data_IF_094913736123
#
_entry.id   IF_094913736123
#
_cell.length_a   1.000
_cell.length_b   1.000
_cell.length_c   1.000
_cell.angle_alpha   90.00
_cell.angle_beta   90.00
_cell.angle_gamma   90.00
#
_symmetry.space_group_name_H-M   'P 1'
#
loop_
_entity.id
_entity.type
_entity.pdbx_description
1 polymer ?
#
# COMPACT_ATOMS: atom_id res chain seq x y z
N UNK A 1 -17.30 16.94 -24.88
CA UNK A 1 -16.59 17.32 -23.16
C UNK A 1 -15.39 18.85 -23.66
N UNK A 2 -15.37 19.85 -23.18
CA UNK A 2 -14.23 20.44 -23.19
C UNK A 2 -12.97 19.59 -22.29
N UNK A 3 -11.63 19.35 -22.50
CA UNK A 3 -10.76 19.13 -22.20
C UNK A 3 -10.52 19.10 -20.96
N UNK A 4 -10.33 20.93 -20.55
CA UNK A 4 -10.03 21.88 -19.35
C UNK A 4 -11.07 21.09 -18.37
N UNK A 5 -12.66 21.16 -18.79
CA UNK A 5 -13.27 21.13 -17.54
C UNK A 5 -13.20 19.54 -16.96
N UNK A 6 -12.89 18.51 -17.75
CA UNK A 6 -12.70 17.13 -17.26
C UNK A 6 -11.63 17.07 -16.72
N UNK A 7 -10.29 17.69 -17.01
CA UNK A 7 -9.37 18.10 -15.94
C UNK A 7 -9.56 19.04 -14.25
N UNK A 8 -10.50 20.05 -14.78
CA UNK A 8 -10.56 20.04 -13.57
C UNK A 8 -11.39 19.95 -12.37
N UNK A 9 -12.86 19.21 -13.13
CA UNK A 9 -13.73 17.98 -12.16
C UNK A 9 -12.80 16.92 -11.47
N UNK A 10 -11.70 16.10 -12.65
CA UNK A 10 -10.97 15.26 -11.64
C UNK A 10 -10.17 15.69 -10.69
N UNK A 11 -9.88 17.06 -10.94
CA UNK A 11 -8.73 17.98 -10.27
C UNK A 11 -9.73 18.08 -8.41
N UNK A 12 -10.97 18.82 -8.84
CA UNK A 12 -11.97 19.03 -7.61
C UNK A 12 -12.37 17.39 -6.71
N UNK A 13 -12.78 16.17 -7.41
CA UNK A 13 -12.62 14.87 -6.93
C UNK A 13 -11.76 14.34 -6.60
N UNK A 14 -10.44 14.92 -6.61
CA UNK A 14 -9.27 14.19 -5.61
C UNK A 14 -8.93 15.39 -4.84
N UNK A 15 -9.50 16.19 -4.47
CA UNK A 15 -9.21 17.46 -3.77
C UNK A 15 -10.72 16.67 -2.41
N UNK A 16 -11.76 16.58 -2.92
CA UNK A 16 -12.88 15.98 -2.39
C UNK A 16 -12.33 14.62 -1.41
N UNK A 17 -11.82 13.38 -2.31
CA UNK A 17 -11.21 12.15 -1.43
C UNK A 17 -10.22 12.39 -0.50
N UNK A 18 -9.33 13.25 -0.55
CA UNK A 18 -8.30 13.48 0.36
C UNK A 18 -8.27 14.24 1.31
N UNK A 19 -9.32 15.07 1.24
CA UNK A 19 -10.28 15.99 2.49
C UNK A 19 -10.61 14.72 3.47
N UNK A 20 -11.65 14.02 2.71
CA UNK A 20 -12.25 12.92 3.57
C UNK A 20 -11.58 11.76 4.20
N UNK A 21 -10.52 11.43 3.45
CA UNK A 21 -9.27 10.91 3.80
C UNK A 21 -8.87 11.33 4.94
N UNK A 22 -8.74 12.89 5.24
CA UNK A 22 -8.54 13.34 6.49
C UNK A 22 -9.28 14.09 7.22
N UNK A 23 -10.25 13.58 6.79
CA UNK A 23 -11.36 13.70 7.91
C UNK A 23 -12.02 12.68 8.78
N UNK A 24 -10.99 11.33 7.85
CA UNK A 24 -11.03 10.06 9.00
C UNK A 24 -9.93 10.03 10.37
N UNK A 25 -8.97 11.42 9.91
CA UNK A 25 -7.70 10.70 10.63
C UNK A 25 -6.40 10.29 10.10
N UNK A 26 -6.69 10.50 8.20
CA UNK A 26 -5.30 9.83 7.77
C UNK A 26 -4.77 11.44 7.48
N UNK A 27 -3.44 11.22 7.92
CA UNK A 27 -2.31 11.73 7.92
C UNK A 27 -0.96 11.47 7.62
N UNK A 28 0.18 12.44 7.33
CA UNK A 28 1.08 11.97 7.05
C UNK A 28 1.97 11.63 8.15
N UNK A 29 1.81 11.73 9.50
CA UNK A 29 2.37 11.50 10.27
C UNK A 29 1.86 10.18 10.25
N UNK A 30 0.50 9.80 10.51
CA UNK A 30 0.01 8.17 11.06
C UNK A 30 0.37 7.57 9.25
N UNK A 31 0.52 8.06 8.43
CA UNK A 31 0.77 6.68 7.68
C UNK A 31 2.89 6.64 7.79
N UNK A 32 3.28 7.60 8.16
CA UNK A 32 4.75 7.28 8.61
C UNK A 32 4.78 6.10 9.56
N UNK A 33 3.99 5.94 10.43
CA UNK A 33 3.91 5.46 11.85
C UNK A 33 3.31 4.33 11.04
N UNK A 34 2.32 3.96 10.57
CA UNK A 34 1.81 2.78 9.99
C UNK A 34 2.51 2.09 9.06
N UNK A 35 3.69 2.78 8.17
CA UNK A 35 4.62 1.87 7.35
C UNK A 35 5.50 1.80 7.96
N UNK A 36 5.99 2.24 9.01
CA UNK A 36 7.53 1.79 10.26
C UNK A 36 7.26 0.42 10.94
N UNK A 37 5.91 0.89 11.30
CA UNK A 37 5.30 -0.49 12.00
C UNK A 37 5.30 -1.68 11.64
N UNK A 38 4.49 -1.28 10.29
CA UNK A 38 4.38 -2.75 9.14
C UNK A 38 5.66 -2.93 8.57
N UNK A 39 6.61 -2.37 8.58
CA UNK A 39 7.65 -2.97 7.28
C UNK A 39 9.03 -3.20 8.71
N UNK A 40 8.59 -2.67 9.87
CA UNK A 40 9.43 -3.23 10.78
C UNK A 40 8.98 -4.73 11.24
N UNK A 41 7.90 -5.25 11.33
CA UNK A 41 6.83 -6.70 11.05
C UNK A 41 7.40 -7.78 10.56
N UNK A 42 7.42 -7.16 9.09
CA UNK A 42 7.52 -7.69 7.90
C UNK A 42 9.16 -8.48 8.43
N UNK A 43 10.39 -7.36 8.24
CA UNK A 43 11.47 -7.93 8.51
C UNK A 43 11.62 -8.97 9.71
N UNK A 44 10.59 -8.89 11.18
CA UNK A 44 10.84 -10.29 12.32
C UNK A 44 9.66 -11.30 11.57
N UNK A 45 8.97 -11.45 10.11
CA UNK A 45 8.43 -12.39 10.28
C UNK A 45 8.77 -13.20 9.66
N UNK A 46 8.58 -14.78 10.22
CA UNK A 46 9.23 -16.05 9.36
C UNK A 46 9.30 -16.57 8.11
N UNK A 47 7.98 -15.63 7.01
CA UNK A 47 7.92 -16.07 5.99
C UNK A 47 8.31 -15.34 5.27
N UNK A 48 7.62 -13.87 5.54
CA UNK A 48 7.66 -12.46 4.40
C UNK A 48 9.18 -11.82 4.79
N UNK A 49 9.81 -12.54 6.04
CA UNK A 49 10.83 -11.44 6.20
C UNK A 49 12.34 -12.20 5.18
N UNK A 50 12.19 -13.38 4.83
CA UNK A 50 13.60 -13.59 3.80
C UNK A 50 13.07 -13.32 2.32
N UNK A 51 11.85 -12.93 2.04
CA UNK A 51 11.25 -12.59 0.89
C UNK A 51 11.72 -10.96 0.62
N UNK A 52 11.74 -10.11 1.10
CA UNK A 52 11.85 -8.71 1.82
C UNK A 52 13.28 -8.60 2.16
N UNK A 53 13.98 -9.36 2.96
CA UNK A 53 15.68 -9.10 3.28
C UNK A 53 16.52 -9.53 2.57
N UNK A 54 15.70 -10.35 1.39
CA UNK A 54 17.04 -10.84 0.15
C UNK A 54 16.96 -10.18 -0.98
N UNK A 55 15.66 -9.24 -1.08
CA UNK A 55 15.57 -8.43 -2.04
C UNK A 55 16.19 -7.33 -1.38
N UNK A 56 15.53 -6.50 -0.59
CA UNK A 56 15.97 -5.24 -0.50
C UNK A 56 17.55 -4.86 0.50
N UNK A 57 17.82 -6.59 1.18
CA UNK A 57 18.96 -5.89 1.50
C UNK A 57 19.30 -4.63 2.59
N UNK A 58 20.39 -4.33 2.44
CA UNK A 58 21.23 -2.78 3.41
C UNK A 58 20.07 -1.84 3.08
N UNK A 59 19.22 -1.61 1.88
CA UNK A 59 18.74 -0.36 1.33
C UNK A 59 17.18 -0.23 2.17
N UNK A 60 17.31 -0.99 3.41
CA UNK A 60 15.33 -0.46 4.57
C UNK A 60 15.18 0.71 4.32
N UNK A 61 16.37 1.55 4.53
CA UNK A 61 15.86 3.08 4.73
C UNK A 61 14.97 3.71 3.54
N UNK A 62 15.83 3.55 1.83
CA UNK A 62 15.16 3.78 0.47
C UNK A 62 14.23 3.01 0.40
N UNK A 63 13.37 1.72 0.78
CA UNK A 63 12.41 1.12 0.70
C UNK A 63 11.64 1.54 1.35
N UNK A 64 11.67 1.96 3.11
CA UNK A 64 10.52 2.60 3.12
C UNK A 64 10.20 4.20 3.08
N UNK A 65 11.15 4.87 3.00
CA UNK A 65 11.03 6.30 2.15
C UNK A 65 10.09 6.17 0.86
N UNK A 66 10.20 5.07 0.18
CA UNK A 66 9.40 5.04 -1.02
C UNK A 66 7.67 4.38 -0.56
N UNK A 67 8.14 3.69 0.58
CA UNK A 67 7.15 2.86 0.94
C UNK A 67 6.10 4.11 1.53
N UNK A 68 6.71 5.21 2.39
CA UNK A 68 5.80 6.39 2.60
C UNK A 68 5.11 7.41 1.26
N UNK A 69 6.19 7.19 0.44
CA UNK A 69 5.27 8.06 -0.42
C UNK A 69 4.20 7.22 -1.09
N UNK A 70 4.46 5.75 -1.11
CA UNK A 70 3.62 5.16 -2.07
C UNK A 70 2.07 4.89 -1.69
N UNK A 71 1.95 4.72 0.07
CA UNK A 71 1.21 4.74 1.36
C UNK A 71 0.20 6.48 0.90
N UNK A 72 1.05 7.45 0.87
CA UNK A 72 0.82 8.64 0.95
C UNK A 72 -0.16 8.93 -0.38
N UNK A 73 0.73 8.09 -1.57
CA UNK A 73 -0.28 8.21 -2.50
C UNK A 73 -1.60 7.78 -3.02
N UNK A 74 -1.48 6.41 -2.60
CA UNK A 74 -2.71 5.90 -2.34
C UNK A 74 -4.27 6.03 -1.10
N UNK A 75 -3.53 6.73 -0.46
CA UNK A 75 -4.51 7.39 0.76
C UNK A 75 -5.07 8.74 0.65
N UNK A 76 -4.27 9.69 0.40
CA UNK A 76 -4.20 11.06 -0.12
C UNK A 76 -4.14 11.43 -1.18
N UNK A 77 -3.80 10.68 -2.47
CA UNK A 77 -4.11 10.73 -3.78
C UNK A 77 -2.55 11.74 -4.25
N UNK A 78 -1.96 11.85 -3.23
CA UNK A 78 -0.73 12.76 -3.50
C UNK A 78 -0.28 12.35 -4.37
N UNK A 79 0.58 12.75 -5.71
CA UNK A 79 1.43 12.12 -6.68
C UNK A 79 3.07 11.61 -6.60
N UNK A 80 2.88 11.99 -5.13
CA UNK A 80 4.34 11.22 -4.69
C UNK A 80 5.32 10.15 -4.90
N UNK A 81 4.38 8.81 -5.70
CA UNK A 81 4.86 7.71 -5.99
C UNK A 81 5.35 7.37 -7.52
N UNK A 82 5.83 7.27 -7.56
CA UNK A 82 6.49 7.42 -9.24
C UNK A 82 6.89 6.11 -9.66
N UNK A 83 6.98 4.98 -8.32
CA UNK A 83 7.28 3.40 -9.04
C UNK A 83 6.12 2.80 -9.90
N UNK A 84 6.77 1.98 -10.25
CA UNK A 84 5.65 0.08 -10.87
C UNK A 84 5.75 -0.68 -10.44
N UNK A 85 4.80 -0.94 -9.34
CA UNK A 85 4.79 -2.06 -8.13
C UNK A 85 4.49 -3.00 -9.02
N UNK A 86 3.39 -3.31 -10.18
CA UNK A 86 3.17 -4.38 -11.01
C UNK A 86 4.57 -5.20 -11.61
N UNK A 87 5.56 -4.34 -12.33
CA UNK A 87 7.07 -4.86 -12.84
C UNK A 87 7.51 -5.24 -11.86
N UNK A 88 7.71 -4.75 -10.43
CA UNK A 88 8.84 -5.15 -9.32
C UNK A 88 8.02 -6.41 -8.65
N UNK A 89 6.45 -6.98 -8.65
CA UNK A 89 6.58 -8.15 -7.92
C UNK A 89 6.20 -8.99 -8.89
N UNK A 90 6.18 -8.97 -10.34
CA UNK A 90 6.40 -9.88 -11.35
C UNK A 90 7.73 -10.53 -11.31
N UNK A 91 8.77 -9.42 -11.17
CA UNK A 91 9.87 -10.11 -10.88
C UNK A 91 10.55 -10.58 -9.50
N UNK A 92 9.52 -10.70 -8.42
CA UNK A 92 9.77 -11.79 -7.49
C UNK A 92 9.61 -13.03 -7.86
N UNK A 93 10.90 -13.69 -7.55
CA UNK A 93 10.76 -15.19 -8.03
C UNK A 93 10.55 -16.12 -6.39
N UNK A 94 10.78 -15.33 -5.20
CA UNK A 94 10.92 -15.89 -4.13
C UNK A 94 9.49 -15.99 -3.76
N UNK A 95 8.45 -15.44 -4.09
CA UNK A 95 7.29 -14.73 -3.88
C UNK A 95 6.48 -15.85 -4.25
N UNK A 96 5.09 -16.21 -3.15
CA UNK A 96 4.29 -17.26 -3.78
C UNK A 96 3.22 -16.45 -2.74
N UNK A 97 1.60 -17.03 -3.84
CA UNK A 97 0.16 -16.70 -3.27
C UNK A 97 0.55 -16.63 -1.51
N UNK A 98 0.56 -17.40 -1.48
CA UNK A 98 0.60 -17.17 0.50
C UNK A 98 1.17 -16.17 1.54
N UNK A 99 2.53 -15.62 0.51
CA UNK A 99 3.41 -14.55 1.17
C UNK A 99 2.36 -13.14 0.77
N UNK A 100 1.43 -12.83 -0.39
CA UNK A 100 0.42 -12.24 -0.32
C UNK A 100 -0.69 -12.32 0.75
N UNK A 101 -1.33 -13.41 1.26
CA UNK A 101 -2.05 -13.55 2.05
C UNK A 101 -1.67 -13.39 3.60
N UNK A 102 -0.62 -13.71 3.78
CA UNK A 102 0.17 -13.43 5.01
C UNK A 102 0.35 -11.73 5.43
N UNK A 103 1.04 -11.38 4.18
CA UNK A 103 1.16 -9.83 3.83
C UNK A 103 -0.13 -8.78 4.22
N UNK A 104 -1.17 -9.69 3.45
CA UNK A 104 -2.37 -8.85 3.46
C UNK A 104 -3.30 -9.21 5.46
N UNK A 105 -3.04 -10.73 5.65
CA UNK A 105 -3.37 -10.28 7.27
C UNK A 105 -2.62 -9.28 8.23
N UNK A 106 -1.31 -9.47 8.10
CA UNK A 106 -0.25 -8.71 8.96
C UNK A 106 -0.65 -7.29 8.50
N UNK A 107 -1.05 -6.20 7.55
CA UNK A 107 -1.31 -5.30 7.26
C UNK A 107 -2.90 -4.83 8.12
N UNK A 108 -3.69 -5.67 8.35
CA UNK A 108 -5.16 -5.41 8.66
C UNK A 108 -4.64 -5.67 10.64
N UNK A 109 -3.83 -6.24 10.96
CA UNK A 109 -2.93 -6.17 12.43
C UNK A 109 -2.71 -5.01 12.41
N UNK A 110 -1.93 -4.81 11.97
CA UNK A 110 -1.01 -3.00 11.97
C UNK A 110 -2.16 -1.96 12.17
N UNK A 111 -2.96 -2.04 10.94
CA UNK A 111 -4.51 -0.77 11.04
C UNK A 111 -5.13 -1.19 12.19
N UNK A 112 -5.19 -2.11 12.70
CA UNK A 112 -6.71 -2.91 13.38
C UNK A 112 -5.73 -2.10 14.91
N UNK A 113 -4.59 -1.89 15.03
CA UNK A 113 -3.78 -1.36 16.05
C UNK A 113 -3.39 0.61 16.12
N UNK A 114 -3.26 0.51 14.93
CA UNK A 114 -3.04 1.91 14.61
C UNK A 114 -4.21 3.09 14.03
N UNK A 115 -5.12 2.48 13.60
CA UNK A 115 -6.02 3.52 12.89
C UNK A 115 -6.58 4.34 13.36
N UNK A 116 -6.72 5.94 13.19
CA UNK A 116 -7.37 6.53 13.98
C UNK A 116 -8.84 6.64 13.87
N UNK A 117 -9.49 5.44 12.93
CA UNK A 117 -10.73 5.50 12.77
C UNK A 117 -11.20 3.93 12.45
N UNK A 118 -12.49 3.80 12.75
CA UNK A 118 -12.74 2.43 11.83
C UNK A 118 -12.82 2.93 10.16
N UNK A 119 -13.40 4.36 9.83
CA UNK A 119 -13.29 4.50 8.47
C UNK A 119 -12.04 4.05 7.80
N UNK A 120 -11.09 5.10 8.26
CA UNK A 120 -9.13 5.10 7.96
C UNK A 120 -8.83 3.36 8.10
N UNK A 121 -9.32 2.72 8.59
CA UNK A 121 -9.15 1.22 8.45
C UNK A 121 -9.91 0.60 7.38
N UNK A 122 -10.48 0.55 7.07
CA UNK A 122 -11.76 -0.02 6.49
C UNK A 122 -11.35 0.98 4.62
N UNK A 123 -11.00 1.61 5.10
CA UNK A 123 -10.82 2.50 3.53
C UNK A 123 -8.88 2.16 3.20
N UNK A 124 -7.89 2.12 4.00
CA UNK A 124 -6.69 1.29 3.57
C UNK A 124 -6.56 -0.31 3.60
N UNK A 125 -7.74 -1.22 4.21
CA UNK A 125 -7.76 -2.37 4.25
C UNK A 125 -8.27 -2.85 2.78
N UNK A 126 -9.38 -1.86 2.37
CA UNK A 126 -10.01 -2.39 0.99
C UNK A 126 -8.90 -1.96 -0.33
N UNK A 127 -7.73 -0.67 0.16
CA UNK A 127 -7.27 -0.51 -0.90
C UNK A 127 -5.84 -1.46 -0.78
N UNK A 128 -5.48 -2.23 0.13
CA UNK A 128 -4.55 -3.16 0.22
C UNK A 128 -5.04 -4.32 -0.35
N UNK A 129 -6.08 -5.17 -0.66
CA UNK A 129 -6.74 -6.11 -0.91
C UNK A 129 -7.24 -6.06 -2.42
N UNK A 130 -7.24 -4.56 -2.77
CA UNK A 130 -7.64 -4.82 -4.12
C UNK A 130 -6.31 -4.67 -5.36
N UNK A 131 -5.00 -3.87 -4.36
CA UNK A 131 -3.47 -4.34 -4.75
C UNK A 131 -3.31 -5.27 -4.75
N UNK A 132 -3.14 -5.61 -3.82
CA UNK A 132 -2.75 -7.25 -3.50
C UNK A 132 -3.22 -8.17 -4.58
N UNK A 133 -4.71 -8.06 -4.75
CA UNK A 133 -5.39 -8.97 -5.38
C UNK A 133 -4.78 -8.87 -7.03
N UNK A 134 -4.37 -7.61 -7.39
CA UNK A 134 -3.81 -7.29 -8.78
C UNK A 134 -2.87 -7.72 -8.81
N UNK A 135 -1.88 -7.32 -7.70
CA UNK A 135 -0.25 -8.07 -7.93
C UNK A 135 -0.31 -9.02 -8.12
N UNK A 136 -0.77 -10.53 -7.06
CA UNK A 136 -0.81 -11.72 -7.02
C UNK A 136 -1.40 -12.18 -8.74
N UNK A 137 -2.42 -11.53 -9.04
CA UNK A 137 -3.04 -11.80 -10.34
C UNK A 137 -1.94 -11.79 -11.46
N UNK A 138 -0.88 -10.38 -11.21
CA UNK A 138 -0.31 -10.10 -12.70
C UNK A 138 1.11 -11.12 -12.39
N UNK A 139 0.69 -11.66 -11.22
CA UNK A 139 2.18 -12.55 -11.09
C UNK A 139 2.09 -13.96 -11.05
N UNK A 140 0.82 -14.46 -10.88
CA UNK A 140 0.34 -15.81 -10.67
C UNK A 140 -0.54 -16.56 -11.86
N UNK A 141 -1.20 -15.25 -12.19
CA UNK A 141 -2.40 -15.83 -13.24
C UNK A 141 -3.87 -15.36 -12.42
N UNK A 142 -4.63 -15.48 -13.61
CA UNK A 142 -6.39 -14.85 -13.14
C UNK A 142 -7.02 -15.70 -12.00
N UNK A 143 -6.63 -17.20 -11.47
CA UNK A 143 -6.62 -17.66 -11.49
C UNK A 143 -6.70 -18.33 -9.47
N UNK A 144 -5.56 -17.25 -9.35
CA UNK A 144 -4.71 -17.32 -7.96
C UNK A 144 -6.10 -16.58 -6.76
N UNK A 145 -5.94 -17.52 -5.80
CA UNK A 145 -6.27 -17.00 -4.36
C UNK A 145 -5.40 -16.51 -3.49
N UNK A 146 -6.01 -15.40 -3.03
CA UNK A 146 -5.03 -14.89 -1.81
C UNK A 146 -5.81 -13.95 -0.36
#
# INVERSE_FOLDING_TARGET
>A
MDSLEAFKAAQAKRADLSEEARGWGIDEEFISRLVDTFYLRIQAHPDLGPVFNDRIGENWPVHLAKMKRFWESIALRTALYEGKPMETHKGLEAARPMHFSQWLVLWEDVLTELAPSDDARNYLLERARSMGTRLAKGRFGNDVEI
#
